data_IF_380873952068
#
_entry.id   IF_380873952068
#
_cell.length_a   1.000
_cell.length_b   1.000
_cell.length_c   1.000
_cell.angle_alpha   90.00
_cell.angle_beta   90.00
_cell.angle_gamma   90.00
#
_symmetry.space_group_name_H-M   'P 1'
#
loop_
_entity.id
_entity.type
_entity.pdbx_description
1 polymer ?
#
# COMPACT_ATOMS: atom_id res chain seq x y z
N UNK A 1 28.54 34.54 1.07
CA UNK A 1 27.35 34.59 -0.36
C UNK A 1 26.33 34.82 -0.12
N UNK A 2 25.01 35.39 -0.20
CA UNK A 2 23.36 34.50 -0.09
C UNK A 2 23.19 34.29 -1.50
N UNK A 3 24.20 33.76 -2.61
CA UNK A 3 23.58 33.59 -4.14
C UNK A 3 22.66 32.45 -3.98
N UNK A 4 21.07 32.78 -3.78
CA UNK A 4 19.99 31.75 -4.10
C UNK A 4 19.23 32.31 -5.57
N UNK A 5 18.94 31.44 -6.56
CA UNK A 5 18.24 31.16 -7.37
C UNK A 5 16.80 30.47 -6.85
N UNK A 6 15.58 31.36 -7.13
CA UNK A 6 14.72 30.44 -7.04
C UNK A 6 13.98 30.01 -8.28
N UNK A 7 13.46 29.25 -8.62
CA UNK A 7 12.28 28.88 -9.88
C UNK A 7 11.39 28.45 -9.26
N UNK A 8 9.57 28.64 -10.11
CA UNK A 8 8.33 27.93 -9.42
C UNK A 8 7.27 28.90 -10.33
N UNK A 9 6.10 28.26 -10.33
CA UNK A 9 5.09 29.09 -11.18
C UNK A 9 3.89 29.02 -9.91
N UNK A 10 3.29 29.91 -9.77
CA UNK A 10 2.06 30.48 -8.59
C UNK A 10 0.80 29.52 -9.08
N UNK A 11 0.95 29.74 -10.36
CA UNK A 11 -0.37 28.82 -11.32
C UNK A 11 -0.74 27.62 -10.94
N UNK A 12 0.80 26.71 -10.58
CA UNK A 12 0.65 25.40 -10.51
C UNK A 12 0.90 24.89 -9.17
N UNK A 13 0.57 25.80 -7.87
CA UNK A 13 0.86 24.95 -6.61
C UNK A 13 -0.52 24.70 -5.89
N UNK A 14 -0.28 22.89 -6.09
CA UNK A 14 -1.46 22.49 -6.12
C UNK A 14 -1.24 21.54 -4.85
N UNK A 15 0.13 21.76 -3.77
CA UNK A 15 0.24 20.89 -2.42
C UNK A 15 -0.03 21.79 -1.23
N UNK A 16 -1.12 22.49 -1.57
CA UNK A 16 -1.54 23.48 -0.10
C UNK A 16 -1.80 22.03 0.83
N UNK A 17 -2.37 21.66 0.79
CA UNK A 17 -2.86 20.51 1.72
C UNK A 17 -1.71 20.18 2.59
N UNK A 18 -0.28 19.78 1.66
CA UNK A 18 0.54 19.68 2.62
C UNK A 18 1.60 20.36 3.26
N UNK A 19 1.13 21.60 3.54
CA UNK A 19 1.47 22.97 4.12
C UNK A 19 2.31 23.85 2.72
N UNK A 20 2.32 23.35 1.64
CA UNK A 20 2.93 24.62 0.93
C UNK A 20 2.26 25.49 0.01
N UNK A 21 2.99 27.04 0.22
CA UNK A 21 2.20 28.44 0.87
C UNK A 21 3.19 28.96 -0.62
N UNK A 22 1.87 29.22 -1.21
CA UNK A 22 1.88 30.29 -2.56
C UNK A 22 2.63 31.71 -1.97
N UNK A 23 3.17 31.89 -0.95
CA UNK A 23 3.28 33.34 -0.45
C UNK A 23 4.47 32.92 -0.41
N UNK A 24 5.30 31.92 -0.33
CA UNK A 24 6.77 31.98 -0.43
C UNK A 24 7.30 32.28 -1.87
N UNK A 25 6.85 32.23 -3.24
CA UNK A 25 7.17 32.90 -4.27
C UNK A 25 6.40 34.13 -4.39
N UNK A 26 5.27 34.32 -3.88
CA UNK A 26 4.84 35.94 -4.21
C UNK A 26 5.37 36.59 -3.12
N UNK A 27 5.98 36.43 -2.51
CA UNK A 27 6.64 37.25 -1.04
C UNK A 27 7.96 37.15 -0.79
N UNK A 28 9.01 36.12 -1.70
CA UNK A 28 10.34 35.87 -1.45
C UNK A 28 10.83 37.47 -1.58
N UNK A 29 10.75 37.87 -1.60
CA UNK A 29 11.50 39.35 -1.76
C UNK A 29 11.49 40.26 -0.29
N UNK A 30 10.34 39.47 0.41
CA UNK A 30 10.17 39.98 2.01
C UNK A 30 10.30 39.06 2.97
N UNK A 31 10.84 37.64 2.94
CA UNK A 31 11.04 36.61 3.71
C UNK A 31 12.61 37.11 4.03
N UNK A 32 12.80 37.02 5.47
CA UNK A 32 14.25 37.12 6.31
C UNK A 32 14.81 35.19 5.73
N UNK A 33 15.99 35.25 5.58
CA UNK A 33 17.13 36.00 4.93
C UNK A 33 17.42 36.83 3.81
N UNK A 34 16.07 36.54 3.58
CA UNK A 34 16.00 37.09 1.59
C UNK A 34 15.71 38.57 1.10
N UNK A 35 15.33 39.10 2.47
CA UNK A 35 14.74 40.32 2.40
C UNK A 35 15.86 41.69 1.59
N UNK A 36 16.19 41.76 0.52
CA UNK A 36 16.64 42.55 -0.18
C UNK A 36 16.14 42.78 -1.79
N UNK A 37 16.74 43.09 -2.60
CA UNK A 37 16.40 43.21 -4.13
C UNK A 37 16.39 42.41 -4.69
N UNK A 38 15.37 41.39 -5.27
CA UNK A 38 15.68 40.27 -6.22
C UNK A 38 15.51 40.79 -7.40
N UNK A 39 16.24 40.37 -8.37
CA UNK A 39 16.05 40.07 -9.86
C UNK A 39 14.65 39.62 -10.36
N UNK A 40 14.02 39.41 -10.45
CA UNK A 40 12.64 38.81 -10.92
C UNK A 40 12.98 38.97 -12.19
N UNK A 41 12.56 37.43 -12.95
CA UNK A 41 12.59 37.64 -14.47
C UNK A 41 11.53 36.50 -14.32
N UNK A 42 10.16 36.99 -15.62
CA UNK A 42 8.90 36.13 -16.24
C UNK A 42 9.34 35.24 -17.21
N UNK A 43 9.03 34.05 -17.24
CA UNK A 43 9.18 33.27 -18.71
C UNK A 43 8.14 32.99 -18.93
N UNK A 44 7.31 33.69 -20.26
CA UNK A 44 6.31 33.57 -20.64
C UNK A 44 6.05 32.81 -21.80
N UNK A 45 7.52 32.37 -23.00
CA UNK A 45 7.67 31.49 -23.59
C UNK A 45 7.42 30.11 -23.44
N UNK A 46 6.48 29.34 -23.93
CA UNK A 46 5.89 27.85 -23.78
C UNK A 46 6.35 27.13 -25.28
N UNK A 47 7.35 26.11 -25.22
CA UNK A 47 8.11 25.68 -26.18
C UNK A 47 7.44 23.73 -25.95
N UNK A 48 6.56 23.60 -25.50
CA UNK A 48 5.71 22.85 -25.08
C UNK A 48 4.47 22.41 -25.76
N UNK A 49 3.06 23.59 -25.55
CA UNK A 49 2.77 23.65 -25.72
C UNK A 49 2.03 24.72 -26.77
N UNK A 50 1.26 24.35 -28.03
CA UNK A 50 0.64 25.02 -28.70
C UNK A 50 -0.43 26.40 -28.30
N UNK A 51 -0.62 27.42 -28.77
CA UNK A 51 -1.41 28.42 -28.35
C UNK A 51 -2.77 28.17 -27.83
N UNK A 52 -3.47 27.46 -28.65
CA UNK A 52 -5.07 27.04 -28.26
C UNK A 52 -4.43 26.75 -26.86
N UNK A 53 -4.64 25.62 -26.92
CA UNK A 53 -4.21 24.89 -25.24
C UNK A 53 -3.78 26.10 -24.10
N UNK A 54 -2.86 26.62 -24.44
CA UNK A 54 -2.71 27.58 -23.38
C UNK A 54 -3.43 28.91 -23.32
N UNK A 55 -4.34 29.14 -24.18
CA UNK A 55 -5.58 29.97 -24.09
C UNK A 55 -6.60 29.95 -23.31
N UNK A 56 -6.80 28.38 -22.97
CA UNK A 56 -8.16 27.76 -22.81
C UNK A 56 -7.19 27.51 -21.02
N UNK A 57 -6.13 27.10 -20.65
CA UNK A 57 -5.50 26.92 -19.64
C UNK A 57 -5.26 28.45 -18.84
N UNK A 58 -4.96 29.43 -19.80
CA UNK A 58 -4.56 30.86 -19.18
C UNK A 58 -6.30 31.31 -19.03
N UNK A 59 -7.49 31.00 -19.41
CA UNK A 59 -8.60 31.31 -19.33
C UNK A 59 -9.29 30.73 -17.96
N UNK A 60 -8.82 29.41 -17.52
CA UNK A 60 -8.86 29.11 -16.16
C UNK A 60 -8.67 29.74 -15.19
N UNK A 61 -7.08 30.03 -14.97
CA UNK A 61 -6.60 30.22 -14.12
C UNK A 61 -6.70 31.96 -14.25
N UNK A 62 -6.79 33.04 -14.73
CA UNK A 62 -6.62 34.17 -14.98
C UNK A 62 -7.34 34.85 -13.80
N UNK A 63 -8.40 34.67 -13.41
CA UNK A 63 -9.05 35.05 -12.36
C UNK A 63 -8.97 34.66 -10.93
N UNK A 64 -8.05 33.85 -10.64
CA UNK A 64 -7.29 33.24 -9.47
C UNK A 64 -7.01 34.65 -8.53
N UNK A 65 -6.79 34.65 -7.14
CA UNK A 65 -6.64 35.89 -6.73
C UNK A 65 -5.27 35.58 -6.33
N UNK A 66 -4.21 36.32 -6.16
CA UNK A 66 -2.97 35.98 -5.71
C UNK A 66 -2.35 35.71 -6.56
N UNK A 67 -2.58 36.05 -7.70
CA UNK A 67 -1.34 35.41 -8.98
C UNK A 67 -0.43 36.57 -9.34
N UNK A 68 0.74 36.11 -9.96
CA UNK A 68 1.52 36.62 -10.75
C UNK A 68 0.94 36.90 -11.91
N UNK A 69 0.93 38.28 -12.33
CA UNK A 69 0.23 38.17 -14.30
C UNK A 69 1.77 38.30 -14.82
N UNK A 70 1.02 36.97 -15.69
CA UNK A 70 1.66 36.25 -16.69
C UNK A 70 0.98 35.90 -17.73
N UNK A 71 0.82 36.08 -19.09
CA UNK A 71 0.67 35.72 -20.58
C UNK A 71 0.67 34.39 -21.21
N UNK A 72 1.02 33.59 -21.04
CA UNK A 72 2.15 32.33 -21.94
C UNK A 72 1.54 32.91 -23.97
N UNK A 73 2.52 32.08 -24.14
CA UNK A 73 2.91 32.33 -25.19
C UNK A 73 3.35 31.14 -25.79
N UNK A 74 3.05 30.79 -27.09
CA UNK A 74 3.41 29.29 -27.32
C UNK A 74 4.81 29.92 -28.46
N UNK A 75 5.97 29.23 -28.33
CA UNK A 75 7.57 29.73 -29.20
C UNK A 75 6.97 28.94 -30.44
N UNK A 76 6.49 27.61 -31.38
CA UNK A 76 6.19 27.25 -31.93
C UNK A 76 4.81 27.35 -32.34
N UNK A 77 3.83 27.20 -33.91
CA UNK A 77 3.06 27.24 -34.22
C UNK A 77 2.83 25.85 -34.07
N UNK A 78 2.54 24.98 -32.76
CA UNK A 78 2.23 23.87 -33.21
C UNK A 78 0.43 23.50 -33.55
N UNK A 79 -0.01 23.00 -34.30
CA UNK A 79 -1.28 22.70 -34.10
C UNK A 79 -2.42 22.28 -32.90
N UNK A 80 -2.56 22.56 -31.91
CA UNK A 80 -2.78 22.43 -30.47
C UNK A 80 -4.79 22.48 -30.64
N UNK A 81 -5.28 21.53 -30.33
CA UNK A 81 -6.80 21.24 -30.65
C UNK A 81 -6.93 20.70 -29.13
N UNK A 82 -8.34 21.60 -28.48
CA UNK A 82 -9.22 20.93 -27.50
C UNK A 82 -10.81 21.00 -27.72
N UNK A 83 -11.07 19.60 -27.23
CA UNK A 83 -12.21 18.98 -27.26
C UNK A 83 -13.30 18.90 -26.02
N UNK A 84 -14.36 19.27 -25.93
CA UNK A 84 -15.25 19.01 -24.80
C UNK A 84 -16.14 17.73 -25.56
N UNK A 85 -16.62 16.60 -25.08
CA UNK A 85 -18.01 15.98 -25.30
C UNK A 85 -18.64 15.54 -23.58
N UNK A 86 -19.85 15.44 -24.20
CA UNK A 86 -20.63 15.70 -22.81
C UNK A 86 -21.31 13.82 -23.24
N UNK A 87 -20.66 13.28 -22.23
CA UNK A 87 -21.36 11.69 -21.96
C UNK A 87 -23.00 11.88 -21.08
N UNK A 88 -23.76 10.94 -21.31
CA UNK A 88 -24.65 10.71 -19.84
C UNK A 88 -24.41 10.08 -18.73
N UNK A 89 -23.15 9.07 -18.75
CA UNK A 89 -22.56 8.69 -17.57
C UNK A 89 -21.36 8.24 -17.91
N UNK A 90 -21.09 7.98 -16.69
CA UNK A 90 -19.13 7.86 -16.41
C UNK A 90 -18.90 6.39 -16.69
N UNK A 91 -19.45 5.69 -17.44
CA UNK A 91 -19.43 4.19 -18.43
C UNK A 91 -19.33 5.25 -19.65
N UNK A 92 -20.27 5.73 -20.40
CA UNK A 92 -20.32 6.23 -21.66
C UNK A 92 -18.93 7.38 -21.78
N UNK A 93 -18.35 7.96 -20.80
CA UNK A 93 -17.60 9.12 -20.98
C UNK A 93 -16.45 8.22 -21.04
N UNK A 94 -15.90 6.60 -20.57
CA UNK A 94 -15.01 6.15 -20.60
C UNK A 94 -15.06 5.03 -22.12
N UNK A 95 -16.01 4.77 -22.21
CA UNK A 95 -16.15 4.16 -24.19
C UNK A 95 -15.75 4.83 -24.73
N UNK A 96 -16.52 6.10 -25.00
CA UNK A 96 -15.72 6.95 -25.77
C UNK A 96 -14.20 7.73 -25.52
N UNK A 97 -13.56 7.82 -24.43
CA UNK A 97 -12.12 8.06 -24.33
C UNK A 97 -11.64 6.80 -25.04
N UNK A 98 -11.93 5.72 -24.89
CA UNK A 98 -11.49 4.01 -25.49
C UNK A 98 -11.75 4.20 -26.85
N UNK A 99 -12.80 4.52 -27.15
CA UNK A 99 -13.16 4.64 -29.10
C UNK A 99 -12.06 5.50 -29.32
N UNK A 100 -11.77 6.62 -29.15
CA UNK A 100 -11.05 7.79 -29.40
C UNK A 100 -9.19 7.38 -29.27
N UNK A 101 -8.91 6.41 -28.25
CA UNK A 101 -7.51 5.87 -28.09
C UNK A 101 -7.73 4.81 -29.29
N UNK A 102 -8.54 4.31 -29.47
CA UNK A 102 -8.27 3.61 -30.77
C UNK A 102 -8.38 4.15 -32.25
N UNK A 103 -9.42 5.11 -32.19
CA UNK A 103 -9.11 6.04 -33.18
C UNK A 103 -7.60 6.34 -33.74
N UNK A 104 -6.86 6.57 -32.76
CA UNK A 104 -5.79 7.43 -32.78
C UNK A 104 -4.39 6.39 -33.34
N UNK A 105 -4.61 5.36 -31.98
CA UNK A 105 -3.35 4.03 -32.94
C UNK A 105 -3.82 3.93 -33.95
N UNK A 106 -5.12 3.87 -34.53
CA UNK A 106 -5.40 3.10 -35.67
C UNK A 106 -4.84 4.28 -36.48
N UNK A 107 -5.11 5.56 -36.30
CA UNK A 107 -4.88 6.47 -37.49
C UNK A 107 -2.49 6.17 -38.04
N UNK A 108 -2.20 5.26 -36.53
CA UNK A 108 -0.48 5.54 -36.87
C UNK A 108 0.20 6.58 -36.43
N UNK A 109 -0.36 7.88 -35.57
CA UNK A 109 0.31 8.97 -35.65
C UNK A 109 0.97 9.26 -34.03
N UNK A 110 0.16 8.12 -33.51
CA UNK A 110 0.43 8.00 -31.98
C UNK A 110 0.73 6.43 -31.45
N UNK A 111 1.29 6.45 -30.74
CA UNK A 111 1.19 5.34 -29.78
C UNK A 111 1.14 5.05 -28.64
N UNK A 112 0.91 4.40 -27.57
CA UNK A 112 -0.05 3.89 -26.49
C UNK A 112 0.93 4.59 -25.14
N UNK A 113 1.80 5.26 -25.04
CA UNK A 113 3.15 5.73 -24.53
C UNK A 113 2.76 7.18 -24.56
N UNK A 114 2.04 8.02 -25.82
CA UNK A 114 1.82 8.72 -26.01
C UNK A 114 0.31 9.46 -25.52
N UNK A 115 -0.03 8.95 -24.92
CA UNK A 115 -1.67 8.91 -24.50
C UNK A 115 -1.33 8.66 -22.71
N UNK A 116 -1.95 9.98 -22.05
CA UNK A 116 -2.41 10.00 -20.79
C UNK A 116 -4.23 10.17 -20.44
N UNK A 117 -4.84 9.74 -19.10
CA UNK A 117 -5.64 10.01 -18.97
C UNK A 117 -5.29 10.16 -17.03
N UNK A 118 -5.93 12.00 -17.37
CA UNK A 118 -5.31 12.37 -16.05
C UNK A 118 -7.33 12.79 -15.01
N UNK A 119 -7.17 11.35 -14.29
CA UNK A 119 -8.32 11.56 -13.32
C UNK A 119 -8.18 12.51 -11.85
N UNK A 120 -9.30 13.60 -11.61
CA UNK A 120 -8.91 14.33 -10.48
C UNK A 120 -9.24 13.36 -9.05
N UNK A 121 -9.31 12.47 -8.60
CA UNK A 121 -9.39 11.37 -7.84
C UNK A 121 -8.71 9.93 -8.31
N UNK A 122 -8.56 9.54 -7.61
CA UNK A 122 -7.98 7.88 -7.53
C UNK A 122 -9.40 6.66 -7.76
N UNK A 123 -10.10 7.70 -8.41
CA UNK A 123 -11.21 6.79 -9.15
C UNK A 123 -10.51 6.53 -10.81
N UNK A 124 -10.17 5.17 -10.79
CA UNK A 124 -9.91 4.69 -11.81
C UNK A 124 -10.38 3.33 -12.17
N UNK A 125 -11.64 3.19 -11.88
CA UNK A 125 -12.04 1.81 -12.17
C UNK A 125 -13.12 1.72 -13.76
N UNK A 126 -13.87 2.87 -13.45
CA UNK A 126 -14.56 3.03 -14.79
C UNK A 126 -13.92 2.86 -16.32
N UNK A 127 -12.92 3.87 -16.31
CA UNK A 127 -11.72 4.13 -17.34
C UNK A 127 -10.82 2.77 -17.25
N UNK A 128 -10.21 1.97 -16.21
CA UNK A 128 -9.38 0.74 -16.07
C UNK A 128 -10.37 -0.31 -17.07
N UNK A 129 -11.86 -0.77 -16.61
CA UNK A 129 -12.65 -1.43 -16.90
C UNK A 129 -13.05 -1.18 -18.34
N UNK A 130 -12.79 -0.51 -18.60
CA UNK A 130 -13.18 0.09 -20.49
C UNK A 130 -11.89 -0.15 -21.25
N UNK A 131 -10.62 -0.48 -20.74
CA UNK A 131 -9.46 -0.43 -21.06
C UNK A 131 -9.24 -1.78 -21.56
N UNK A 132 -9.65 -2.75 -20.17
CA UNK A 132 -9.32 -3.54 -20.07
C UNK A 132 -10.77 -5.11 -21.26
N UNK A 133 -11.89 -4.11 -21.35
CA UNK A 133 -12.90 -4.50 -22.24
C UNK A 133 -12.14 -4.80 -23.76
N UNK A 134 -11.33 -3.43 -23.91
CA UNK A 134 -10.50 -3.66 -25.20
C UNK A 134 -9.50 -3.21 -25.37
N UNK A 135 -9.26 -4.24 -24.20
CA UNK A 135 -7.29 -5.04 -24.43
C UNK A 135 -6.58 -3.79 -25.19
N UNK A 136 -6.88 -2.97 -24.28
CA UNK A 136 -5.65 -1.55 -24.61
C UNK A 136 -4.86 -1.49 -23.61
N UNK A 137 -3.52 -1.19 -23.56
CA UNK A 137 -2.56 -1.61 -22.66
C UNK A 137 -2.48 -0.48 -21.55
N UNK A 138 -2.25 -0.32 -20.30
CA UNK A 138 -2.37 0.63 -19.29
C UNK A 138 -1.38 0.29 -18.21
N UNK A 139 -0.69 1.89 -18.31
CA UNK A 139 -0.38 1.88 -16.52
C UNK A 139 -0.99 2.81 -15.57
N UNK A 140 -1.24 2.14 -14.93
CA UNK A 140 -1.89 3.55 -13.31
C UNK A 140 -0.67 3.78 -12.88
N UNK A 141 -0.60 5.09 -12.79
CA UNK A 141 0.86 6.30 -12.30
C UNK A 141 0.23 6.86 -10.52
N UNK A 142 0.82 6.43 -9.63
CA UNK A 142 0.33 7.22 -8.48
C UNK A 142 -1.06 6.27 -8.51
N UNK A 143 -1.11 4.57 -8.32
CA UNK A 143 -2.30 4.37 -8.00
C UNK A 143 -2.28 3.86 -6.37
N UNK A 144 -3.19 3.01 -5.99
CA UNK A 144 -3.01 2.46 -4.37
C UNK A 144 -1.17 1.78 -4.74
N UNK A 145 -0.60 1.93 -5.91
CA UNK A 145 0.84 1.46 -5.59
C UNK A 145 1.19 -0.37 -6.02
N UNK A 146 2.40 -0.47 -6.59
CA UNK A 146 3.12 -1.93 -6.86
C UNK A 146 2.71 -2.57 -5.99
N UNK A 147 3.11 -1.97 -4.69
CA UNK A 147 2.91 -3.04 -3.64
C UNK A 147 1.11 -3.42 -3.04
N UNK A 148 0.53 -2.66 -3.54
CA UNK A 148 -1.09 -2.77 -3.54
C UNK A 148 -1.75 -3.74 -4.42
N UNK A 149 -0.55 -4.37 -5.34
CA UNK A 149 -1.55 -5.03 -6.47
C UNK A 149 -1.92 -6.44 -5.50
N UNK A 150 -3.30 -7.05 -6.03
CA UNK A 150 -3.42 -8.78 -5.53
C UNK A 150 -2.24 -9.29 -5.15
N UNK A 151 -2.01 -9.92 -6.47
CA UNK A 151 -0.79 -10.74 -6.48
C UNK A 151 0.41 -10.13 -5.96
N UNK A 152 0.76 -9.07 -5.98
CA UNK A 152 1.81 -8.70 -4.91
C UNK A 152 1.24 -8.67 -3.36
N UNK A 153 0.37 -8.36 -3.20
CA UNK A 153 -0.30 -8.51 -1.59
C UNK A 153 0.21 -10.06 -1.41
N UNK A 154 -0.59 -10.58 -2.14
CA UNK A 154 -0.29 -12.74 -1.70
C UNK A 154 1.05 -12.78 -2.07
N UNK A 155 1.96 -12.66 -2.65
CA UNK A 155 3.24 -12.55 -2.66
C UNK A 155 4.03 -11.91 -1.24
N UNK A 156 3.69 -10.61 -0.66
CA UNK A 156 4.39 -10.36 0.33
C UNK A 156 3.52 -10.98 1.89
N UNK A 157 2.18 -11.62 1.59
CA UNK A 157 1.91 -12.16 2.87
C UNK A 157 2.34 -13.31 2.97
N UNK A 158 2.82 -14.21 1.65
CA UNK A 158 3.46 -15.46 1.86
C UNK A 158 5.03 -14.84 3.01
N UNK A 159 5.49 -14.21 2.00
CA UNK A 159 6.86 -13.27 2.83
C UNK A 159 7.05 -13.42 4.03
N UNK A 160 5.74 -12.78 4.34
CA UNK A 160 4.96 -11.80 5.94
C UNK A 160 4.96 -13.16 6.91
N UNK A 161 4.59 -14.59 6.54
CA UNK A 161 4.45 -15.38 6.84
C UNK A 161 5.20 -16.45 7.42
N UNK A 162 6.47 -16.56 6.42
CA UNK A 162 8.02 -17.17 6.46
C UNK A 162 8.96 -16.19 7.35
N UNK A 163 8.51 -14.67 7.41
CA UNK A 163 9.09 -14.44 8.48
C UNK A 163 8.35 -14.19 10.00
N UNK A 164 7.56 -14.19 10.18
CA UNK A 164 6.25 -13.59 11.31
C UNK A 164 5.16 -14.67 11.15
N UNK A 165 5.27 -15.78 11.57
CA UNK A 165 3.77 -16.69 11.05
C UNK A 165 2.84 -16.34 12.16
N UNK A 166 3.09 -15.50 12.95
CA UNK A 166 1.84 -14.79 13.70
C UNK A 166 1.27 -13.65 13.20
N UNK A 167 1.30 -13.40 12.13
CA UNK A 167 0.85 -12.18 11.01
C UNK A 167 -0.72 -13.12 10.47
N UNK A 168 -1.55 -12.64 11.79
CA UNK A 168 -3.04 -13.53 11.28
C UNK A 168 -3.95 -12.44 10.27
N UNK A 169 -3.47 -11.29 9.62
CA UNK A 169 -4.01 -11.13 8.59
C UNK A 169 -3.39 -11.63 7.33
N UNK A 170 -2.11 -11.70 6.89
CA UNK A 170 -1.31 -12.22 5.68
C UNK A 170 -1.45 -13.87 6.13
N UNK A 171 -2.45 -14.47 7.22
CA UNK A 171 -2.63 -16.27 7.29
C UNK A 171 -3.75 -16.18 6.56
N UNK A 172 -4.66 -15.59 7.25
CA UNK A 172 -6.15 -15.85 6.43
C UNK A 172 -6.37 -15.21 4.86
N UNK A 173 -4.92 -14.87 4.66
CA UNK A 173 -5.13 -14.26 3.42
C UNK A 173 -4.72 -15.34 2.25
N UNK A 174 -3.44 -15.84 3.08
CA UNK A 174 -3.12 -16.95 2.33
C UNK A 174 -3.96 -18.49 2.29
N UNK A 175 -4.26 -18.36 3.67
CA UNK A 175 -5.33 -19.71 3.48
C UNK A 175 -6.56 -19.44 2.79
N UNK A 176 -7.37 -18.41 2.17
CA UNK A 176 -8.02 -18.21 1.58
C UNK A 176 -7.78 -18.41 -0.36
N UNK A 177 -6.10 -18.45 -0.51
CA UNK A 177 -6.04 -18.50 -1.28
C UNK A 177 -6.18 -19.33 -2.42
N UNK A 178 -6.04 -19.66 -3.80
CA UNK A 178 -6.40 -20.97 -4.41
C UNK A 178 -6.20 -22.04 -4.53
N UNK A 179 -4.66 -21.84 -3.97
CA UNK A 179 -3.81 -23.36 -3.46
C UNK A 179 -4.87 -23.80 -2.20
N UNK A 180 -5.35 -23.23 -1.48
CA UNK A 180 -5.41 -23.92 -0.23
C UNK A 180 -6.89 -23.70 0.01
N UNK A 181 -7.96 -22.94 -0.55
CA UNK A 181 -9.43 -22.72 -0.50
C UNK A 181 -10.04 -23.09 0.70
N UNK A 182 -9.77 -22.63 1.68
CA UNK A 182 -10.03 -22.47 3.67
C UNK A 182 -11.09 -21.31 3.28
N UNK A 183 -12.39 -22.09 3.47
CA UNK A 183 -13.61 -21.17 3.26
C UNK A 183 -13.73 -20.49 4.50
N UNK A 184 -14.67 -19.31 4.77
CA UNK A 184 -14.69 -18.54 6.19
C UNK A 184 -15.37 -19.33 7.01
N UNK A 185 -16.33 -20.60 6.81
CA UNK A 185 -16.90 -21.07 7.86
C UNK A 185 -15.83 -21.88 8.82
N UNK A 186 -14.01 -22.55 7.83
CA UNK A 186 -13.42 -23.20 8.92
C UNK A 186 -12.52 -22.62 9.28
N UNK A 187 -12.69 -21.12 8.44
CA UNK A 187 -11.63 -19.90 9.58
C UNK A 187 -12.15 -19.35 11.14
N UNK A 188 -13.64 -19.99 10.68
CA UNK A 188 -14.67 -19.50 12.30
C UNK A 188 -14.14 -20.59 12.67
N UNK A 189 -14.10 -21.86 12.82
CA UNK A 189 -14.08 -23.08 13.69
C UNK A 189 -11.97 -23.00 14.04
N UNK A 190 -11.25 -22.65 13.24
CA UNK A 190 -9.60 -22.01 13.89
C UNK A 190 -9.90 -21.04 14.98
N UNK A 191 -10.85 -20.01 14.92
CA UNK A 191 -10.99 -18.97 15.07
C UNK A 191 -11.61 -19.57 17.19
N UNK A 192 -12.62 -20.16 16.61
CA UNK A 192 -13.06 -21.14 17.66
C UNK A 192 -12.18 -21.45 18.80
N UNK A 193 -11.84 -22.36 17.99
CA UNK A 193 -10.40 -23.37 18.59
C UNK A 193 -9.85 -22.30 19.28
N UNK A 194 -9.15 -21.00 19.02
CA UNK A 194 -8.43 -20.03 19.76
C UNK A 194 -9.24 -19.95 21.06
N UNK A 195 -10.68 -19.17 20.86
CA UNK A 195 -11.13 -18.82 21.79
C UNK A 195 -11.30 -19.78 23.09
N UNK A 196 -11.49 -21.30 22.52
CA UNK A 196 -11.61 -22.22 23.78
C UNK A 196 -10.73 -22.69 24.69
N UNK A 197 -9.41 -22.16 23.70
CA UNK A 197 -8.21 -22.69 24.38
C UNK A 197 -7.67 -21.31 25.22
N UNK A 198 -7.94 -19.91 25.32
CA UNK A 198 -7.68 -19.36 25.87
C UNK A 198 -8.67 -19.20 27.06
N UNK A 199 -10.00 -19.73 27.03
CA UNK A 199 -10.86 -19.86 28.14
C UNK A 199 -10.44 -20.81 29.29
N UNK A 200 -10.21 -21.94 28.60
CA UNK A 200 -8.95 -23.09 29.11
C UNK A 200 -8.10 -22.80 30.01
N UNK A 201 -7.38 -21.84 29.54
CA UNK A 201 -5.97 -21.38 29.76
C UNK A 201 -6.55 -20.25 31.18
N UNK A 202 -7.15 -19.60 31.12
CA UNK A 202 -7.94 -18.34 31.93
C UNK A 202 -8.28 -19.08 33.36
N UNK A 203 -9.22 -20.12 32.85
CA UNK A 203 -9.59 -21.11 33.74
C UNK A 203 -8.62 -22.02 34.92
N UNK A 204 -7.44 -22.27 34.40
CA UNK A 204 -6.23 -23.00 34.65
C UNK A 204 -5.31 -21.76 35.50
N UNK A 205 -5.37 -20.33 35.41
CA UNK A 205 -4.77 -19.79 36.32
C UNK A 205 -5.42 -19.24 37.12
N UNK A 206 -6.87 -19.45 36.86
CA UNK A 206 -7.75 -19.11 38.14
C UNK A 206 -7.90 -20.02 39.53
N UNK A 207 -7.62 -21.70 38.94
CA UNK A 207 -7.72 -22.69 39.36
C UNK A 207 -6.08 -22.57 40.46
N UNK A 208 -4.97 -22.57 40.25
CA UNK A 208 -3.68 -21.89 40.12
C UNK A 208 -3.40 -21.42 41.38
N UNK A 209 -4.32 -19.68 41.35
CA UNK A 209 -4.40 -18.91 42.07
C UNK A 209 -5.10 -19.41 43.24
N UNK A 210 -6.00 -20.20 43.04
CA UNK A 210 -7.43 -20.05 44.16
C UNK A 210 -6.19 -21.33 45.26
N UNK A 211 -5.49 -22.38 44.58
CA UNK A 211 -4.50 -22.88 45.06
C UNK A 211 -3.86 -22.46 45.81
N UNK A 212 -3.03 -21.62 45.37
CA UNK A 212 -1.75 -20.55 46.16
C UNK A 212 -2.33 -20.02 47.32
N UNK A 213 -4.11 -19.36 46.97
CA UNK A 213 -4.51 -19.05 47.92
C UNK A 213 -4.75 -19.81 49.58
N UNK A 214 -5.08 -20.69 48.83
CA UNK A 214 -5.78 -22.27 50.25
C UNK A 214 -4.23 -22.32 50.82
N UNK A 215 -3.29 -22.90 49.85
CA UNK A 215 -1.97 -22.63 51.08
C UNK A 215 -1.60 -21.58 51.61
N UNK A 216 -1.81 -20.28 51.29
CA UNK A 216 -1.59 -19.53 51.96
C UNK A 216 -1.83 -19.20 53.18
N UNK A 217 -3.67 -19.30 53.32
CA UNK A 217 -4.24 -19.49 54.25
C UNK A 217 -4.34 -20.87 55.43
N UNK A 218 -3.48 -21.94 54.75
CA UNK A 218 -3.36 -22.83 55.58
C UNK A 218 -1.68 -22.42 56.83
N UNK A 219 -1.19 -21.74 55.97
CA UNK A 219 0.36 -21.63 56.63
C UNK A 219 0.03 -20.16 57.28
N UNK A 220 -1.17 -19.22 56.82
CA UNK A 220 -1.46 -18.32 58.31
C UNK A 220 -1.83 -19.16 59.48
N UNK A 221 -2.44 -19.99 59.40
CA UNK A 221 -2.76 -20.77 60.66
C UNK A 221 -2.35 -21.75 61.42
N UNK A 222 -0.99 -22.34 60.88
CA UNK A 222 -0.10 -22.82 61.51
C UNK A 222 0.54 -21.93 61.68
N UNK A 223 1.21 -20.60 61.43
CA UNK A 223 1.85 -19.35 62.38
C UNK A 223 0.90 -18.90 63.49
N UNK A 224 -0.05 -18.90 63.89
CA UNK A 224 -1.08 -18.33 64.69
C UNK A 224 -0.97 -19.24 66.20
N UNK A 225 -0.08 -20.55 65.75
CA UNK A 225 0.37 -21.25 67.15
C UNK A 225 1.52 -21.06 67.62
N UNK A 226 2.53 -19.96 67.17
CA UNK A 226 3.86 -19.42 67.38
C UNK A 226 4.45 -18.22 67.31
N UNK A 227 3.18 -17.34 68.08
CA UNK A 227 3.16 -15.87 68.21
C UNK A 227 3.32 -15.49 69.52
N UNK A 228 4.20 -15.85 70.38
CA UNK A 228 4.69 -14.84 71.21
C UNK A 228 6.15 -14.94 71.27
N UNK A 229 6.54 -13.46 70.55
CA UNK A 229 7.69 -12.85 71.03
C UNK A 229 7.53 -11.82 69.95
N UNK A 230 7.61 -10.86 69.75
CA UNK A 230 8.53 -9.66 69.83
C UNK A 230 8.74 -9.20 68.31
N UNK A 231 8.02 -8.22 68.04
CA UNK A 231 8.39 -7.30 67.44
C UNK A 231 8.87 -6.79 65.58
N UNK A 232 8.47 -6.17 65.19
CA UNK A 232 8.95 -5.57 63.38
C UNK A 232 8.12 -6.46 62.66
N UNK A 233 7.11 -5.76 61.41
CA UNK A 233 6.89 -6.17 60.37
C UNK A 233 6.11 -4.93 59.68
N UNK A 234 6.78 -3.88 58.76
CA UNK A 234 5.69 -2.77 58.60
C UNK A 234 5.46 -3.18 57.06
N UNK A 235 6.21 -4.38 56.57
CA UNK A 235 6.35 -4.94 55.01
C UNK A 235 5.27 -5.69 54.61
N UNK A 236 3.91 -5.46 55.39
CA UNK A 236 2.96 -6.33 55.35
C UNK A 236 1.82 -5.93 54.18
N UNK A 237 1.90 -4.21 54.57
CA UNK A 237 0.90 -3.48 53.57
C UNK A 237 1.34 -3.66 52.22
N UNK A 238 2.49 -3.58 51.83
CA UNK A 238 3.05 -2.90 50.61
C UNK A 238 2.71 -4.39 49.61
N UNK A 239 2.97 -5.47 49.80
CA UNK A 239 2.97 -6.39 48.99
C UNK A 239 1.66 -6.78 48.30
N UNK A 240 0.16 -6.09 48.93
CA UNK A 240 -0.89 -6.25 48.58
C UNK A 240 -1.12 -5.12 47.63
N UNK A 241 -0.88 -4.24 47.28
CA UNK A 241 -0.96 -3.78 46.23
C UNK A 241 0.19 -3.81 44.86
N UNK A 242 1.41 -4.27 45.11
CA UNK A 242 1.83 -4.96 43.79
C UNK A 242 1.71 -6.13 43.13
N UNK A 243 0.86 -6.45 44.33
CA UNK A 243 0.40 -7.71 43.73
C UNK A 243 -1.26 -7.92 42.87
N UNK A 244 -1.85 -6.57 43.05
CA UNK A 244 -2.85 -6.05 42.11
C UNK A 244 -2.61 -5.01 41.06
N UNK A 245 -1.40 -4.71 41.00
CA UNK A 245 -1.10 -3.90 40.11
C UNK A 245 -0.41 -4.80 38.61
N UNK A 246 -0.20 -5.90 38.79
CA UNK A 246 0.47 -6.63 37.97
C UNK A 246 -0.33 -7.52 37.53
N UNK A 247 -1.41 -7.75 37.76
CA UNK A 247 -3.07 -8.31 37.08
C UNK A 247 -3.78 -7.37 35.61
N UNK A 248 -3.41 -6.43 35.65
CA UNK A 248 -3.52 -5.66 34.48
C UNK A 248 -2.98 -5.82 33.08
N UNK A 249 -1.89 -7.17 33.17
CA UNK A 249 -1.58 -7.30 32.09
C UNK A 249 -2.24 -7.60 31.38
N UNK A 250 -2.00 -6.78 29.34
CA UNK A 250 -2.76 -7.13 28.43
C UNK A 250 -3.21 -8.76 28.14
N UNK A 251 -4.40 -9.15 28.02
CA UNK A 251 -4.91 -10.21 27.87
C UNK A 251 -4.30 -10.61 25.98
N UNK A 252 -2.81 -10.86 26.24
CA UNK A 252 -2.49 -11.46 25.31
C UNK A 252 -2.94 -13.23 25.20
N UNK A 253 -3.76 -13.38 24.08
CA UNK A 253 -4.08 -14.88 23.87
C UNK A 253 -3.30 -15.31 23.19
N UNK A 254 -2.70 -16.85 24.14
CA UNK A 254 -1.44 -17.45 24.18
C UNK A 254 -1.68 -18.65 23.09
N UNK A 255 -2.55 -18.22 22.02
CA UNK A 255 -3.27 -19.76 21.11
C UNK A 255 -3.59 -17.62 19.97
N UNK A 256 -2.46 -18.32 19.31
CA UNK A 256 -2.51 -17.22 17.65
C UNK A 256 -3.26 -18.09 16.56
N UNK A 257 -3.53 -17.36 15.53
CA UNK A 257 -4.50 -18.17 14.53
C UNK A 257 -3.23 -19.12 13.69
N UNK A 258 -2.20 -19.19 13.80
CA UNK A 258 -0.86 -20.44 13.30
C UNK A 258 -0.96 -21.73 14.22
N UNK A 259 -1.24 -21.26 15.39
CA UNK A 259 -1.32 -22.28 16.50
C UNK A 259 -2.71 -23.48 16.17
N UNK A 260 -3.44 -22.87 15.72
CA UNK A 260 -4.70 -23.31 15.54
C UNK A 260 -4.94 -24.20 14.12
N UNK A 261 -3.79 -23.34 13.32
CA UNK A 261 -3.41 -24.49 12.08
C UNK A 261 -2.90 -25.35 12.44
N UNK A 262 -1.80 -25.48 13.08
CA UNK A 262 -0.81 -26.63 13.12
C UNK A 262 -1.91 -27.96 14.32
N UNK A 263 -2.77 -27.54 15.12
CA UNK A 263 -3.69 -27.74 15.97
C UNK A 263 -4.62 -28.40 15.26
N UNK A 264 -4.82 -27.97 13.66
CA UNK A 264 -6.11 -28.39 13.60
C UNK A 264 -6.82 -30.27 13.33
N UNK A 265 -5.65 -30.97 13.42
CA UNK A 265 -6.06 -32.18 13.67
C UNK A 265 -6.80 -32.27 14.95
N UNK A 266 -6.87 -31.57 16.18
CA UNK A 266 -8.03 -31.65 17.00
C UNK A 266 -8.92 -30.99 17.00
N UNK A 267 -9.04 -30.16 16.23
CA UNK A 267 -10.78 -29.62 15.59
C UNK A 267 -11.51 -30.47 14.93
N UNK A 268 -12.69 -30.88 15.39
CA UNK A 268 -13.40 -32.03 15.01
C UNK A 268 -14.16 -31.65 14.06
N UNK A 269 -14.58 -30.48 13.93
CA UNK A 269 -15.53 -29.96 13.01
C UNK A 269 -14.84 -29.15 11.32
N UNK A 270 -13.55 -29.60 11.44
CA UNK A 270 -12.99 -28.99 10.22
C UNK A 270 -12.78 -30.87 9.53
N UNK A 271 -13.14 -30.98 7.76
CA UNK A 271 -13.33 -31.96 7.22
C UNK A 271 -11.84 -32.31 7.24
N UNK A 272 -11.71 -33.91 6.50
CA UNK A 272 -10.09 -34.39 6.35
C UNK A 272 -9.78 -33.66 5.71
N UNK A 273 -9.93 -33.27 4.30
CA UNK A 273 -9.75 -32.29 3.22
C UNK A 273 -8.98 -30.82 3.67
N UNK A 274 -9.97 -30.66 4.85
CA UNK A 274 -9.71 -28.98 4.96
C UNK A 274 -8.14 -28.97 6.26
N UNK A 275 -8.23 -30.29 6.76
CA UNK A 275 -7.46 -30.67 7.39
C UNK A 275 -5.62 -30.87 7.22
N UNK A 276 -5.83 -31.78 5.73
CA UNK A 276 -4.53 -32.03 4.98
C UNK A 276 -4.33 -30.78 4.17
N UNK A 277 -4.90 -29.71 3.72
CA UNK A 277 -4.36 -28.69 3.34
C UNK A 277 -4.15 -27.73 3.86
N UNK A 278 -4.53 -27.59 5.51
CA UNK A 278 -3.89 -26.82 6.34
C UNK A 278 -2.74 -27.76 7.05
N UNK A 279 -2.35 -28.41 7.47
CA UNK A 279 -1.26 -29.79 7.23
C UNK A 279 0.20 -29.26 6.23
N UNK A 280 -0.62 -29.13 5.03
CA UNK A 280 0.25 -28.96 2.94
C UNK A 280 0.90 -27.57 3.78
N UNK A 281 0.06 -26.53 4.15
CA UNK A 281 0.44 -25.24 4.16
C UNK A 281 1.13 -24.82 5.74
N UNK A 282 1.37 -25.76 6.80
CA UNK A 282 2.63 -26.05 7.97
C UNK A 282 3.62 -26.09 7.40
N UNK A 283 3.61 -27.12 6.60
CA UNK A 283 4.78 -27.96 5.78
C UNK A 283 5.39 -27.41 4.76
N UNK A 284 5.04 -26.08 4.11
CA UNK A 284 5.42 -25.50 3.18
C UNK A 284 6.19 -23.97 3.83
N UNK A 285 5.29 -23.70 5.08
CA UNK A 285 5.83 -22.47 5.66
C UNK A 285 7.12 -22.98 6.60
N UNK A 286 7.01 -24.29 6.64
CA UNK A 286 8.67 -24.33 7.76
C UNK A 286 9.69 -24.87 6.73
N UNK A 287 9.06 -25.41 5.50
CA UNK A 287 10.23 -25.30 4.08
C UNK A 287 11.03 -23.48 3.70
N UNK A 288 10.24 -23.24 3.58
CA UNK A 288 10.30 -21.79 3.22
C UNK A 288 11.45 -20.97 4.21
N UNK A 289 10.75 -21.37 5.61
CA UNK A 289 11.97 -20.82 6.58
C UNK A 289 13.33 -21.24 6.29
N UNK A 290 13.53 -22.82 6.65
CA UNK A 290 14.79 -23.52 5.89
C UNK A 290 15.36 -22.87 4.83
N UNK A 291 14.73 -23.03 3.48
CA UNK A 291 14.78 -22.39 2.32
C UNK A 291 15.82 -20.71 2.28
N UNK A 292 14.80 -20.13 3.64
CA UNK A 292 15.22 -18.49 3.61
C UNK A 292 16.99 -18.17 4.12
N UNK A 293 17.37 -19.51 4.61
CA UNK A 293 18.82 -19.48 5.29
C UNK A 293 19.82 -20.20 4.39
N UNK A 294 18.97 -20.21 3.20
CA UNK A 294 20.20 -21.03 2.40
C UNK A 294 19.78 -20.42 0.55
N UNK A 295 19.31 -20.22 0.31
CA UNK A 295 18.76 -19.38 -0.99
C UNK A 295 19.29 -17.74 -0.86
N UNK A 296 19.57 -17.04 -2.28
CA UNK A 296 19.38 -16.04 -2.53
C UNK A 296 18.15 -15.41 -2.54
N UNK A 297 18.02 -13.88 -2.63
CA UNK A 297 16.20 -13.49 -2.01
C UNK A 297 15.51 -14.01 -3.35
N UNK A 298 16.14 -13.99 -4.91
CA UNK A 298 15.43 -14.18 -5.87
C UNK A 298 15.11 -15.41 -6.35
N UNK A 299 15.84 -16.28 -5.93
CA UNK A 299 15.65 -18.12 -5.85
C UNK A 299 14.56 -18.30 -5.11
N UNK A 300 14.89 -17.60 -3.88
CA UNK A 300 14.02 -18.00 -2.78
C UNK A 300 12.67 -17.66 -3.00
N UNK A 301 12.01 -16.53 -3.70
CA UNK A 301 10.79 -15.52 -3.58
C UNK A 301 10.47 -16.47 -5.35
N UNK A 302 11.41 -17.10 -6.16
CA UNK A 302 10.45 -17.84 -7.30
C UNK A 302 10.39 -19.10 -6.72
N UNK A 303 10.96 -19.89 -5.69
CA UNK A 303 10.42 -21.28 -5.10
C UNK A 303 9.24 -21.13 -4.52
N UNK A 304 9.15 -19.88 -3.61
CA UNK A 304 7.61 -19.59 -3.05
C UNK A 304 6.63 -19.51 -4.05
N UNK A 305 6.82 -18.81 -4.97
CA UNK A 305 6.14 -18.03 -5.94
C UNK A 305 5.53 -19.59 -7.41
N UNK A 306 6.36 -20.54 -7.13
CA UNK A 306 5.78 -21.91 -7.98
C UNK A 306 5.03 -22.75 -7.23
N UNK A 307 6.01 -23.16 -6.09
CA UNK A 307 5.29 -24.13 -4.72
C UNK A 307 3.83 -23.52 -4.23
N UNK A 308 3.61 -22.52 -4.60
CA UNK A 308 2.38 -22.30 -3.86
C UNK A 308 1.49 -21.69 -4.85
N UNK A 309 1.85 -22.03 -6.30
CA UNK A 309 0.82 -22.16 -7.30
C UNK A 309 0.58 -20.51 -7.96
N UNK A 310 1.56 -19.74 -7.34
CA UNK A 310 1.09 -18.30 -7.64
C UNK A 310 1.61 -17.79 -8.90
N UNK A 311 2.39 -18.60 -9.38
CA UNK A 311 2.94 -18.74 -11.07
C UNK A 311 1.94 -19.82 -12.01
N UNK A 312 2.07 -20.82 -11.70
CA UNK A 312 0.92 -21.51 -12.23
C UNK A 312 -0.45 -21.23 -12.50
N UNK A 313 -0.91 -20.64 -11.63
CA UNK A 313 -2.33 -19.89 -11.98
C UNK A 313 -2.04 -19.22 -12.99
N UNK A 314 -1.14 -18.38 -13.27
CA UNK A 314 -1.05 -17.73 -13.98
C UNK A 314 -0.58 -17.27 -15.93
N UNK A 315 0.00 -19.08 -15.69
CA UNK A 315 0.47 -19.44 -16.56
C UNK A 315 -0.52 -20.49 -17.58
N UNK A 316 -1.59 -20.72 -16.38
CA UNK A 316 -3.14 -21.91 -17.38
C UNK A 316 -3.65 -20.59 -18.02
N UNK A 317 -4.27 -19.23 -17.55
CA UNK A 317 -4.92 -18.37 -18.41
C UNK A 317 -3.77 -17.57 -19.31
N UNK A 318 -4.14 -17.65 -20.65
CA UNK A 318 -3.57 -17.47 -21.53
C UNK A 318 -4.31 -15.54 -21.86
N UNK A 319 -4.29 -14.61 -20.44
CA UNK A 319 -4.98 -13.57 -20.65
C UNK A 319 -3.67 -12.23 -20.72
N UNK A 320 -3.99 -11.18 -21.09
CA UNK A 320 -3.47 -10.04 -20.83
C UNK A 320 -2.88 -9.69 -19.47
N UNK A 321 -4.12 -9.72 -18.72
CA UNK A 321 -3.95 -9.56 -17.17
C UNK A 321 -3.21 -10.83 -16.54
N UNK A 322 -3.44 -12.36 -16.63
CA UNK A 322 -2.49 -12.74 -16.40
C UNK A 322 -1.11 -12.75 -16.74
N UNK A 323 -0.29 -12.03 -17.68
CA UNK A 323 0.48 -11.78 -18.02
C UNK A 323 0.95 -10.65 -17.45
N UNK A 324 0.08 -9.61 -17.05
CA UNK A 324 0.70 -8.35 -16.22
C UNK A 324 0.43 -8.83 -14.91
N UNK A 325 0.22 -9.69 -14.70
CA UNK A 325 0.23 -10.16 -12.79
C UNK A 325 1.74 -10.81 -13.25
N UNK A 326 1.82 -11.04 -14.20
CA UNK A 326 3.69 -12.75 -13.86
C UNK A 326 4.38 -11.26 -13.82
N UNK A 327 4.25 -10.21 -15.14
CA UNK A 327 5.16 -9.49 -14.82
C UNK A 327 5.31 -8.68 -13.40
N UNK A 328 4.16 -8.22 -12.93
CA UNK A 328 4.39 -7.67 -11.40
C UNK A 328 5.46 -8.59 -10.28
N UNK A 329 4.90 -10.08 -10.23
CA UNK A 329 5.49 -10.71 -9.88
C UNK A 329 7.23 -10.97 -9.92
N UNK A 330 7.44 -11.01 -11.56
CA UNK A 330 8.75 -10.76 -11.69
C UNK A 330 9.55 -9.36 -11.73
N UNK A 331 9.01 -8.42 -11.20
CA UNK A 331 9.03 -7.39 -10.50
C UNK A 331 9.51 -7.36 -9.43
N UNK A 332 8.72 -7.75 -8.36
CA UNK A 332 9.78 -7.94 -6.79
C UNK A 332 10.67 -8.79 -6.98
N UNK A 333 10.92 -9.92 -7.82
CA UNK A 333 11.48 -10.68 -7.76
C UNK A 333 12.96 -9.93 -8.24
N UNK A 334 13.08 -8.74 -9.23
CA UNK A 334 13.89 -8.15 -9.59
C UNK A 334 14.29 -7.00 -8.38
N UNK A 335 13.60 -6.47 -7.49
CA UNK A 335 13.15 -5.52 -6.53
C UNK A 335 14.18 -6.40 -5.58
N UNK A 336 14.01 -7.69 -5.21
CA UNK A 336 14.60 -8.82 -4.24
C UNK A 336 16.35 -8.39 -4.68
N UNK A 337 16.33 -8.98 -6.16
CA UNK A 337 17.99 -8.94 -6.67
C UNK A 337 18.69 -7.55 -6.07
N UNK A 338 18.03 -6.40 -6.57
CA UNK A 338 18.52 -5.25 -6.69
C UNK A 338 18.95 -5.30 -5.09
N UNK A 339 17.88 -5.26 -4.13
CA UNK A 339 18.72 -5.28 -2.61
C UNK A 339 19.75 -6.63 -2.56
N UNK A 340 19.56 -7.38 -2.84
CA UNK A 340 20.73 -8.08 -2.58
C UNK A 340 22.02 -7.94 -2.89
N UNK A 341 22.04 -7.10 -4.05
CA UNK A 341 23.43 -6.77 -4.55
C UNK A 341 23.51 -5.27 -4.02
N UNK A 342 22.74 -4.51 -3.57
CA UNK A 342 23.30 -3.25 -3.14
C UNK A 342 23.77 -3.32 -1.39
N UNK A 343 23.04 -4.44 -0.88
CA UNK A 343 23.53 -4.14 0.60
C UNK A 343 24.29 -5.42 1.16
N UNK A 344 26.10 -5.14 1.80
CA UNK A 344 27.11 -5.84 1.89
C UNK A 344 26.45 -7.22 2.74
N UNK A 345 25.27 -6.74 3.77
CA UNK A 345 24.86 -8.04 4.95
C UNK A 345 23.41 -8.52 4.24
N UNK A 346 22.96 -8.20 2.98
CA UNK A 346 21.72 -8.69 2.23
C UNK A 346 21.03 -10.48 3.08
N UNK A 347 19.86 -10.58 3.76
CA UNK A 347 19.36 -11.95 4.14
C UNK A 347 17.95 -11.40 4.11
N UNK A 348 17.14 -12.50 3.96
CA UNK A 348 15.69 -12.19 4.00
C UNK A 348 15.15 -11.27 5.13
N UNK A 349 15.71 -11.57 6.31
CA UNK A 349 15.08 -10.99 7.61
C UNK A 349 15.71 -9.55 7.38
N UNK A 350 16.89 -9.24 6.74
CA UNK A 350 17.19 -7.23 5.96
C UNK A 350 15.94 -6.93 5.37
N UNK A 351 15.88 -7.93 3.93
CA UNK A 351 14.78 -7.36 3.31
C UNK A 351 13.38 -7.46 3.36
N UNK A 352 12.85 -8.59 4.44
CA UNK A 352 11.63 -7.99 5.31
C UNK A 352 11.89 -6.79 5.77
N UNK A 353 12.74 -6.47 6.92
CA UNK A 353 12.71 -4.95 7.44
C UNK A 353 12.31 -3.78 6.11
N UNK A 354 13.36 -4.09 5.19
CA UNK A 354 13.37 -2.79 3.90
C UNK A 354 12.14 -2.80 3.95
N UNK A 355 11.28 -4.05 2.97
CA UNK A 355 10.12 -3.94 2.80
C UNK A 355 9.01 -3.56 3.51
N UNK A 356 8.95 -3.36 5.19
CA UNK A 356 8.22 -2.83 5.82
C UNK A 356 8.60 -1.63 5.72
N UNK A 357 9.53 -0.81 5.75
CA UNK A 357 9.94 0.50 5.51
C UNK A 357 9.43 1.07 4.48
N UNK A 358 9.21 0.09 3.05
CA UNK A 358 8.63 0.40 2.05
C UNK A 358 7.20 0.41 1.76
N UNK A 359 6.61 -0.13 2.52
CA UNK A 359 5.15 -0.58 3.01
C UNK A 359 4.55 0.70 3.94
N UNK A 360 5.28 1.11 4.66
CA UNK A 360 5.08 2.13 5.42
C UNK A 360 4.75 3.58 4.69
N UNK A 361 5.94 3.10 4.13
CA UNK A 361 6.37 4.93 3.20
C UNK A 361 5.36 4.86 2.06
N UNK A 362 5.07 4.04 1.74
CA UNK A 362 3.98 3.84 0.60
C UNK A 362 2.19 3.87 0.88
N UNK A 363 2.28 3.77 2.56
CA UNK A 363 0.95 4.23 2.87
C UNK A 363 1.03 5.46 3.05
N UNK A 364 2.29 6.69 3.48
CA UNK A 364 2.60 7.79 3.87
C UNK A 364 2.54 9.07 2.56
N UNK A 365 3.27 8.30 1.66
CA UNK A 365 4.20 9.24 0.20
C UNK A 365 3.07 8.96 -1.21
N UNK A 366 3.02 9.79 -1.61
CA UNK A 366 2.13 9.08 -3.06
C UNK A 366 3.98 8.77 -3.58
N UNK A 367 3.85 7.64 -4.08
CA UNK A 367 4.90 7.10 -5.03
C UNK A 367 5.57 8.23 -6.01
N UNK A 368 6.71 8.24 -6.15
CA UNK A 368 8.01 8.77 -7.56
C UNK A 368 6.95 8.24 -8.51
N UNK A 369 6.89 9.21 -9.20
CA UNK A 369 6.52 9.44 -10.16
C UNK A 369 6.49 9.16 -11.53
N UNK A 370 7.43 8.13 -12.14
CA UNK A 370 8.00 7.72 -13.00
C UNK A 370 7.05 6.91 -14.05
N UNK A 371 6.73 6.98 -15.17
CA UNK A 371 5.93 6.16 -16.11
C UNK A 371 6.64 5.13 -16.12
N UNK A 372 6.62 4.04 -16.72
CA UNK A 372 7.30 3.36 -17.33
C UNK A 372 7.66 3.27 -18.79
N UNK A 373 8.64 2.41 -19.14
CA UNK A 373 8.87 2.35 -20.23
C UNK A 373 7.88 1.84 -21.63
N UNK A 374 7.14 1.28 -20.57
CA UNK A 374 6.36 0.51 -21.67
C UNK A 374 5.40 0.89 -22.70
N UNK A 375 5.11 0.93 -23.91
CA UNK A 375 4.06 1.38 -24.54
C UNK A 375 2.99 0.84 -24.49
N UNK A 376 2.48 1.53 -22.95
CA UNK A 376 0.61 1.87 -22.52
C UNK A 376 0.66 2.99 -21.85
N UNK A 377 -1.09 3.31 -22.60
CA UNK A 377 -1.82 4.41 -22.18
C UNK A 377 -1.82 4.79 -20.42
N UNK A 378 -0.88 6.12 -19.78
CA UNK A 378 -0.64 6.16 -19.02
C UNK A 378 -2.26 6.93 -18.05
N UNK A 379 -2.56 6.35 -17.11
CA UNK A 379 -3.65 6.31 -16.07
C UNK A 379 -3.38 6.99 -14.63
N UNK A 380 -3.54 8.18 -14.77
CA UNK A 380 -2.90 9.18 -13.07
C UNK A 380 -3.66 10.23 -13.00
N UNK A 381 -3.37 10.38 -11.73
CA UNK A 381 -3.88 11.80 -11.09
C UNK A 381 -3.33 13.14 -11.44
N UNK A 382 -4.49 13.84 -11.40
CA UNK A 382 -3.78 14.94 -11.96
C UNK A 382 -2.32 15.67 -10.92
N UNK A 383 -2.44 15.69 -9.86
CA UNK A 383 -0.98 15.90 -8.82
C UNK A 383 -0.61 15.12 -9.42
N UNK A 384 -0.54 13.59 -9.99
CA UNK A 384 0.55 12.99 -10.50
C UNK A 384 0.94 13.36 -11.66
N UNK A 385 0.15 14.18 -12.48
CA UNK A 385 0.83 14.44 -13.64
C UNK A 385 2.06 15.80 -13.33
N UNK A 386 2.41 16.43 -12.58
CA UNK A 386 3.09 17.77 -12.08
C UNK A 386 4.45 17.35 -12.85
N UNK A 387 5.05 17.87 -13.87
CA UNK A 387 6.41 17.95 -14.46
C UNK A 387 6.39 17.02 -15.86
N UNK A 388 4.96 15.92 -15.90
CA UNK A 388 4.78 15.23 -16.99
C UNK A 388 4.40 16.20 -17.96
N UNK A 389 4.53 15.29 -19.56
CA UNK A 389 4.23 16.17 -20.78
C UNK A 389 4.10 15.10 -21.45
N UNK A 390 2.10 15.02 -22.15
CA UNK A 390 1.86 13.53 -23.00
C UNK A 390 1.29 14.56 -24.49
N UNK A 391 1.66 13.97 -25.68
CA UNK A 391 1.09 14.72 -26.59
C UNK A 391 -0.32 14.63 -26.97
N UNK A 392 -1.18 13.77 -25.99
CA UNK A 392 -2.82 13.38 -26.40
C UNK A 392 -3.03 13.21 -24.61
N UNK A 393 -3.49 14.39 -24.21
CA UNK A 393 -4.41 14.27 -22.58
C UNK A 393 -5.92 13.80 -22.30
N UNK A 394 -6.95 13.09 -21.76
CA UNK A 394 -7.61 13.09 -21.89
C UNK A 394 -8.29 13.45 -20.33
N UNK A 395 -9.09 14.54 -19.93
CA UNK A 395 -9.05 14.81 -18.98
C UNK A 395 -10.91 14.07 -18.19
N UNK A 396 -10.88 13.32 -17.87
CA UNK A 396 -12.50 12.62 -17.65
C UNK A 396 -13.51 13.57 -16.10
N UNK A 397 -14.55 13.13 -16.38
CA UNK A 397 -15.22 13.71 -15.01
C UNK A 397 -14.98 15.29 -14.87
N UNK A 398 -14.94 16.33 -16.16
CA UNK A 398 -15.36 17.58 -15.76
C UNK A 398 -16.56 18.38 -14.99
N UNK A 399 -17.09 17.42 -14.23
CA UNK A 399 -18.30 17.86 -13.64
C UNK A 399 -18.40 18.39 -12.01
N UNK A 400 -19.16 19.34 -11.83
CA UNK A 400 -19.42 19.74 -10.43
C UNK A 400 -19.59 18.69 -9.40
N UNK A 401 -18.90 18.69 -8.54
CA UNK A 401 -18.24 17.77 -7.18
C UNK A 401 -17.73 16.96 -7.17
N UNK A 402 -16.64 16.36 -8.80
CA UNK A 402 -16.16 15.87 -9.08
C UNK A 402 -14.34 16.61 -8.98
N UNK A 403 -14.80 17.36 -10.12
CA UNK A 403 -14.19 18.63 -10.37
C UNK A 403 -14.65 20.19 -10.96
N UNK A 404 -14.50 20.97 -10.00
CA UNK A 404 -13.72 21.03 -8.84
C UNK A 404 -14.70 20.12 -7.41
N UNK A 405 -14.50 19.73 -6.80
CA UNK A 405 -14.39 18.73 -5.37
C UNK A 405 -15.01 19.41 -4.79
N UNK A 406 -15.89 18.91 -3.93
CA UNK A 406 -17.20 19.84 -3.07
C UNK A 406 -16.43 19.97 -1.52
N UNK A 407 -15.31 19.34 -1.56
CA UNK A 407 -14.46 19.91 -0.25
C UNK A 407 -13.84 20.98 -0.24
#
# INVERSE_FOLDING_TARGET
>A
DKNVTVVGDDDQSIYGWRGASVYNILKFNQLEPFKQKVKTTSITKSFRTGQNVLDVAYNVVKDNKNRLEKIPKAYFKKDSKVFAFFAPTYSDEAEFIVKEIENLIKSKNFSYKDIAILCRKKRFDEITISLDKKDIPYEIIGGRGFYYRPEIIDAISLLKLTHDPGDSIALVRVLKSPKYKICDRDIFHLAKYIISKDKEYIKEIKSKNRESEKIIVKNESSVKNNAEIGSKNENLVENRTEFEMENKTKFEMRVNLIDAVLQSGKIDELSKDTKDRLNQLSKELSHFVFLSERLSLPHLLREMFEQTGLFSELMSEKSRESERRKANLEKLIRIASDFERTKAEASFNSFMLYLREVLKAAELEPEELVPGIGDDVKVMSIHAAKGLEFPIVFVPMLCEGDFPDLR
#
